data_IF_065067584527
#
_entry.id   IF_065067584527
#
_cell.length_a   1.000
_cell.length_b   1.000
_cell.length_c   1.000
_cell.angle_alpha   90.00
_cell.angle_beta   90.00
_cell.angle_gamma   90.00
#
_symmetry.space_group_name_H-M   'P 1'
#
loop_
_entity.id
_entity.type
_entity.pdbx_description
1 polymer ?
#
# COMPACT_ATOMS: atom_id res chain seq x y z
N UNK A 1 8.88 12.66 2.15
CA UNK A 1 7.83 11.63 2.91
C UNK A 1 7.72 10.54 1.70
N UNK A 2 7.84 9.06 2.24
CA UNK A 2 7.27 8.20 1.60
C UNK A 2 5.75 7.52 1.39
N UNK A 3 5.63 6.84 0.63
CA UNK A 3 3.89 6.12 0.84
C UNK A 3 4.09 4.62 0.67
N UNK A 4 3.92 3.68 2.02
CA UNK A 4 3.40 2.33 1.81
C UNK A 4 2.63 2.17 1.28
N UNK A 5 1.99 1.17 0.47
CA UNK A 5 1.48 0.27 0.11
C UNK A 5 1.25 -0.89 0.60
N UNK A 6 0.47 -1.33 1.74
CA UNK A 6 0.92 -2.34 2.57
C UNK A 6 -0.62 -3.54 2.14
N UNK A 7 -0.04 -5.01 2.28
CA UNK A 7 -0.64 -6.02 1.36
C UNK A 7 -1.17 -6.69 3.05
N UNK A 8 -2.48 -7.39 2.56
CA UNK A 8 -2.64 -8.33 4.15
C UNK A 8 -3.89 -9.28 4.03
N UNK A 9 -3.75 -10.61 4.63
CA UNK A 9 -4.86 -11.39 4.30
C UNK A 9 -5.45 -12.00 5.44
N UNK A 10 -6.78 -12.32 5.65
CA UNK A 10 -6.63 -13.05 7.11
C UNK A 10 -6.12 -12.44 8.19
N UNK A 11 -6.19 -11.11 8.48
CA UNK A 11 -5.70 -10.55 9.88
C UNK A 11 -3.78 -10.29 9.76
N UNK A 12 -3.61 -10.62 8.80
CA UNK A 12 -1.64 -10.73 8.76
C UNK A 12 -1.42 -10.04 7.25
N UNK A 13 -0.44 -9.03 7.85
CA UNK A 13 0.08 -8.33 6.87
C UNK A 13 1.41 -9.06 6.53
N UNK A 14 1.40 -8.74 4.90
CA UNK A 14 2.71 -10.34 4.46
C UNK A 14 3.65 -9.37 3.48
N UNK A 15 3.41 -8.01 3.24
CA UNK A 15 4.32 -6.89 2.59
C UNK A 15 3.86 -5.77 1.60
N UNK A 16 4.53 -4.80 1.41
CA UNK A 16 4.67 -3.89 1.50
C UNK A 16 5.12 -3.80 -0.04
N UNK A 17 5.18 -2.49 -0.89
CA UNK A 17 5.61 -1.44 -1.53
C UNK A 17 5.90 0.15 -1.44
N UNK A 18 6.66 0.35 -1.41
CA UNK A 18 6.95 2.18 -1.47
C UNK A 18 7.08 2.54 -2.65
N UNK A 19 6.63 3.77 -2.85
CA UNK A 19 6.03 4.56 -3.08
C UNK A 19 6.83 6.42 -2.70
N UNK A 20 7.42 6.94 -3.91
CA UNK A 20 7.48 8.43 -3.56
C UNK A 20 6.26 9.29 -3.72
N UNK A 21 5.73 8.67 -4.65
CA UNK A 21 4.46 10.12 -4.80
C UNK A 21 3.24 9.38 -4.26
N UNK A 22 2.26 9.85 -3.75
CA UNK A 22 0.93 9.52 -3.00
C UNK A 22 -0.36 9.17 -4.38
N UNK A 23 -0.03 9.53 -5.26
CA UNK A 23 -0.64 9.17 -7.00
C UNK A 23 -0.59 7.87 -6.90
N UNK A 24 0.96 7.33 -7.29
CA UNK A 24 1.59 6.27 -7.52
C UNK A 24 0.66 5.59 -7.06
N UNK A 25 1.18 5.52 -5.65
CA UNK A 25 0.53 4.76 -4.60
C UNK A 25 -0.93 4.49 -4.31
N UNK A 26 -1.90 5.50 -4.54
CA UNK A 26 -3.34 5.22 -5.05
C UNK A 26 -3.25 4.51 -5.79
N UNK A 27 -2.70 4.77 -6.62
CA UNK A 27 -3.20 4.10 -7.98
C UNK A 27 -2.82 2.19 -7.99
N UNK A 28 -1.77 1.71 -7.21
CA UNK A 28 -1.22 0.79 -7.25
C UNK A 28 -2.39 0.28 -6.44
N UNK A 29 -2.81 0.46 -5.36
CA UNK A 29 -3.76 0.45 -4.49
C UNK A 29 -5.16 -0.06 -5.31
N UNK A 30 -5.40 0.94 -5.80
CA UNK A 30 -6.97 0.77 -6.58
C UNK A 30 -6.54 -0.71 -7.59
N UNK A 31 -5.35 -0.64 -8.36
CA UNK A 31 -5.55 -2.06 -9.20
C UNK A 31 -5.27 -3.55 -8.24
N UNK A 32 -4.41 -2.91 -6.94
CA UNK A 32 -4.66 -4.31 -6.46
C UNK A 32 -6.11 -4.93 -5.88
N UNK A 33 -6.91 -3.89 -5.63
CA UNK A 33 -8.14 -4.22 -5.06
C UNK A 33 -8.91 -4.56 -6.14
N UNK A 34 -8.86 -4.12 -7.48
CA UNK A 34 -9.58 -4.75 -8.25
C UNK A 34 -9.13 -5.81 -8.52
N UNK A 35 -8.16 -6.85 -8.87
CA UNK A 35 -7.39 -7.49 -9.33
C UNK A 35 -7.36 -8.79 -7.71
N UNK A 36 -7.92 -8.26 -6.65
CA UNK A 36 -7.89 -9.54 -6.02
C UNK A 36 -8.71 -8.65 -4.76
N UNK A 37 -9.83 -8.95 -4.80
CA UNK A 37 -11.02 -8.20 -4.24
C UNK A 37 -10.90 -8.88 -2.73
N UNK A 38 -10.47 -9.97 -2.30
CA UNK A 38 -10.27 -10.29 -0.99
C UNK A 38 -8.55 -10.17 -0.39
N UNK A 39 -7.72 -9.55 -0.86
CA UNK A 39 -6.75 -8.82 -0.43
C UNK A 39 -7.35 -7.67 0.50
N UNK A 40 -6.49 -7.58 1.77
CA UNK A 40 -6.87 -6.06 2.73
C UNK A 40 -5.83 -5.18 1.70
N UNK A 41 -5.92 -4.07 1.65
CA UNK A 41 -4.70 -3.29 0.84
C UNK A 41 -4.92 -2.15 1.82
N UNK A 42 -3.91 -1.18 2.10
CA UNK A 42 -3.92 0.03 3.03
C UNK A 42 -2.43 0.81 2.62
N UNK A 43 -2.71 2.02 2.47
CA UNK A 43 -1.98 2.97 1.81
C UNK A 43 -1.63 3.54 3.44
N UNK A 44 -0.11 3.84 3.89
CA UNK A 44 0.47 4.25 4.85
C UNK A 44 1.60 5.18 4.42
N UNK A 45 1.76 6.48 5.21
CA UNK A 45 1.90 7.89 4.70
C UNK A 45 3.38 7.64 5.72
N UNK A 46 4.69 7.91 5.56
CA UNK A 46 5.91 7.79 5.87
C UNK A 46 6.70 9.02 6.06
N UNK A 47 7.36 9.62 7.50
CA UNK A 47 7.85 10.36 7.37
C UNK A 47 9.22 9.82 7.47
N UNK A 48 10.28 10.57 6.65
CA UNK A 48 11.61 10.18 6.97
C UNK A 48 12.26 10.96 7.87
N UNK A 49 12.44 10.99 9.17
CA UNK A 49 13.20 11.49 10.04
C UNK A 49 14.46 11.71 9.31
N UNK A 50 15.19 12.47 8.49
CA UNK A 50 16.64 12.88 8.30
C UNK A 50 17.19 12.95 9.22
#
# INVERSE_FOLDING_TARGET
MSYEVWFGQNGKWFGYHSFKYKMDAKRYEERYQKVFPSLTVEIREREHAS
#
